data_IF_587453893816
#
_entry.id   IF_587453893816
#
_cell.length_a   1.000
_cell.length_b   1.000
_cell.length_c   1.000
_cell.angle_alpha   90.00
_cell.angle_beta   90.00
_cell.angle_gamma   90.00
#
_symmetry.space_group_name_H-M   'P 1'
#
loop_
_entity.id
_entity.type
_entity.pdbx_description
1 polymer ?
#
# COMPACT_ATOMS: atom_id res chain seq x y z
N UNK A 1 -10.87 -30.30 18.49
CA UNK A 1 -9.39 -30.01 17.55
C UNK A 1 -8.94 -28.45 17.50
N UNK A 2 -9.76 -27.59 16.80
CA UNK A 2 -9.77 -25.64 16.95
C UNK A 2 -9.19 -25.85 18.03
N UNK A 3 -9.72 -26.01 19.12
CA UNK A 3 -9.03 -25.33 20.89
C UNK A 3 -7.66 -25.83 21.00
N UNK A 4 -7.43 -27.15 20.46
CA UNK A 4 -5.78 -27.59 21.47
C UNK A 4 -4.87 -26.91 20.05
N UNK A 5 -5.35 -26.80 18.98
CA UNK A 5 -4.32 -25.59 18.09
C UNK A 5 -4.24 -24.09 18.58
N UNK A 6 -5.15 -23.77 18.76
CA UNK A 6 -5.22 -22.42 19.61
C UNK A 6 -3.94 -22.35 20.87
N UNK A 7 -4.45 -23.31 21.40
CA UNK A 7 -3.42 -23.25 22.47
C UNK A 7 -1.69 -23.71 22.32
N UNK A 8 -1.80 -24.09 21.17
CA UNK A 8 -0.20 -24.06 20.78
C UNK A 8 0.08 -22.96 20.42
N UNK A 9 -0.53 -21.77 19.95
CA UNK A 9 0.14 -20.86 19.07
C UNK A 9 0.57 -19.84 20.27
N UNK A 10 1.97 -19.60 19.88
CA UNK A 10 2.80 -18.33 20.85
C UNK A 10 2.05 -16.93 20.85
N UNK A 11 1.14 -16.85 21.72
CA UNK A 11 0.59 -15.42 21.33
C UNK A 11 1.11 -14.52 21.98
N UNK A 12 2.20 -15.16 23.11
CA UNK A 12 3.27 -14.10 23.84
C UNK A 12 4.05 -13.56 22.47
N UNK A 13 5.14 -14.05 21.77
CA UNK A 13 5.89 -13.63 20.57
C UNK A 13 4.39 -12.67 19.53
N UNK A 14 3.39 -13.33 19.14
CA UNK A 14 2.58 -12.63 18.23
C UNK A 14 2.17 -11.14 19.00
N UNK A 15 1.64 -11.25 20.29
CA UNK A 15 1.14 -9.78 21.05
C UNK A 15 2.66 -8.93 21.19
N UNK A 16 3.57 -9.50 21.29
CA UNK A 16 5.18 -8.87 21.45
C UNK A 16 5.06 -7.68 19.48
N UNK A 17 4.77 -9.10 19.21
CA UNK A 17 5.36 -8.38 17.40
C UNK A 17 4.15 -7.30 16.96
N UNK A 18 2.95 -7.34 17.50
CA UNK A 18 1.68 -6.67 17.23
C UNK A 18 2.42 -4.96 17.63
N UNK A 19 2.50 -5.01 19.24
CA UNK A 19 2.65 -3.62 19.76
C UNK A 19 4.09 -2.98 19.19
N UNK A 20 4.74 -3.47 18.36
CA UNK A 20 5.93 -3.20 18.05
C UNK A 20 5.90 -1.98 16.42
N UNK A 21 4.41 -2.57 15.85
CA UNK A 21 3.84 -2.29 14.87
C UNK A 21 3.20 -1.11 14.82
N UNK A 22 4.15 -0.26 15.01
CA UNK A 22 3.23 1.40 15.33
C UNK A 22 3.28 2.22 13.62
N UNK A 23 2.09 3.11 13.70
CA UNK A 23 1.95 4.02 12.85
C UNK A 23 1.27 3.54 11.77
N UNK A 24 1.06 4.28 10.79
CA UNK A 24 0.50 3.97 9.03
C UNK A 24 0.16 2.57 9.03
N UNK A 25 1.28 1.52 9.15
CA UNK A 25 1.16 -0.26 8.57
C UNK A 25 -0.02 -0.65 10.02
N UNK A 26 0.18 -0.07 11.13
CA UNK A 26 -1.18 -0.63 12.09
C UNK A 26 -2.58 -0.97 11.32
N UNK A 27 -3.04 -0.07 10.80
CA UNK A 27 -4.35 -0.25 10.18
C UNK A 27 -4.36 -1.42 9.10
N UNK A 28 -3.08 -1.58 8.49
CA UNK A 28 -2.71 -2.91 7.72
C UNK A 28 -3.15 -3.55 8.07
N UNK A 29 -1.89 -4.08 9.30
CA UNK A 29 -1.62 -5.28 10.08
C UNK A 29 -3.14 -5.54 10.58
N UNK A 30 -3.69 -4.42 11.13
CA UNK A 30 -4.77 -4.93 12.01
C UNK A 30 -6.07 -5.71 10.54
N UNK A 31 -6.32 -5.17 9.50
CA UNK A 31 -7.03 -5.87 8.48
C UNK A 31 -6.52 -7.14 8.01
N UNK A 32 -5.02 -7.22 8.06
CA UNK A 32 -4.53 -8.32 7.16
C UNK A 32 -4.87 -9.88 8.27
N UNK A 33 -4.41 -9.05 9.93
CA UNK A 33 -4.52 -10.13 10.98
C UNK A 33 -6.59 -10.74 10.85
N UNK A 34 -7.23 -9.79 11.07
CA UNK A 34 -8.51 -10.58 11.11
C UNK A 34 -9.27 -11.14 9.17
N UNK A 35 -8.26 -10.71 8.21
CA UNK A 35 -8.68 -11.29 7.04
C UNK A 35 -9.90 -9.82 6.10
N UNK A 36 -9.24 -8.98 6.83
CA UNK A 36 -10.39 -7.79 5.96
C UNK A 36 -9.94 -6.80 5.34
N UNK A 37 -8.30 -7.43 4.74
CA UNK A 37 -8.06 -6.43 3.54
C UNK A 37 -9.16 -6.13 2.71
N UNK A 38 -9.06 -5.04 1.99
CA UNK A 38 -10.16 -4.51 0.92
C UNK A 38 -9.50 -5.04 -0.05
N UNK A 39 -9.53 -6.12 -0.67
CA UNK A 39 -9.26 -7.28 -1.58
C UNK A 39 -10.40 -7.24 -2.76
N UNK A 40 -10.55 -7.68 -3.91
CA UNK A 40 -11.23 -7.51 -4.90
C UNK A 40 -12.43 -8.57 -4.19
N UNK A 41 -12.37 -9.92 -3.80
CA UNK A 41 -13.48 -10.40 -2.97
C UNK A 41 -14.50 -10.03 -2.08
N UNK A 42 -13.89 -8.56 -1.15
CA UNK A 42 -14.03 -7.90 0.29
C UNK A 42 -15.21 -7.03 -0.57
N UNK A 43 -14.19 -6.36 -1.08
CA UNK A 43 -14.97 -4.83 -2.04
C UNK A 43 -15.96 -4.97 -3.00
N UNK A 44 -15.63 -6.04 -3.61
CA UNK A 44 -17.16 -6.44 -4.50
C UNK A 44 -18.39 -6.59 -4.25
N UNK A 45 -18.22 -6.55 -2.97
CA UNK A 45 -19.76 -7.03 -1.91
C UNK A 45 -20.48 -6.19 -1.73
N UNK A 46 -19.06 -4.92 -1.86
CA UNK A 46 -20.24 -3.10 -1.83
C UNK A 46 -21.12 -2.87 -2.50
N UNK A 47 -19.75 -2.56 -3.74
CA UNK A 47 -20.17 -2.75 -5.41
C UNK A 47 -19.55 -3.22 -5.96
N UNK A 48 -20.16 -4.27 -6.59
CA UNK A 48 -19.19 -5.01 -8.13
C UNK A 48 -19.29 -4.40 -9.08
N UNK A 49 -19.77 -3.61 -9.58
CA UNK A 49 -19.89 -2.85 -10.89
C UNK A 49 -18.39 -1.76 -10.75
N UNK A 50 -18.26 -1.06 -10.13
CA UNK A 50 -17.28 -0.15 -9.41
C UNK A 50 -16.35 -0.89 -8.73
N UNK A 51 -16.18 -1.92 -8.46
CA UNK A 51 -14.69 -2.94 -7.48
C UNK A 51 -14.87 -4.19 -8.09
N UNK A 52 -14.05 -4.33 -9.18
CA UNK A 52 -14.22 -6.10 -9.54
C UNK A 52 -13.93 -7.05 -8.58
N UNK A 53 -14.11 -8.29 -8.40
CA UNK A 53 -13.98 -9.13 -7.75
C UNK A 53 -12.05 -9.64 -7.99
N UNK A 54 -12.16 -9.86 -9.06
CA UNK A 54 -10.90 -9.99 -9.69
C UNK A 54 -9.28 -9.12 -9.55
N UNK A 55 -8.11 -10.20 -9.29
CA UNK A 55 -7.02 -9.66 -9.14
C UNK A 55 -6.55 -8.92 -9.96
N UNK A 56 -6.32 -7.02 -9.84
CA UNK A 56 -5.85 -6.31 -10.58
C UNK A 56 -4.47 -6.28 -11.07
N UNK A 57 -3.22 -7.33 -10.99
CA UNK A 57 -1.97 -7.68 -11.27
C UNK A 57 -2.07 -9.07 -12.63
N UNK A 58 -3.23 -10.29 -11.99
CA UNK A 58 -2.96 -11.28 -12.91
C UNK A 58 -4.48 -11.48 -13.56
N UNK A 59 -5.37 -10.79 -13.27
CA UNK A 59 -6.82 -11.14 -14.17
C UNK A 59 -7.52 -12.14 -12.74
N UNK A 60 -6.95 -13.25 -11.81
CA UNK A 60 -7.94 -14.22 -10.99
C UNK A 60 -8.92 -13.41 -10.38
N UNK A 61 -10.39 -14.59 -11.17
CA UNK A 61 -11.75 -13.75 -10.92
C UNK A 61 -11.71 -13.11 -9.29
N UNK A 62 -11.18 -14.30 -8.57
CA UNK A 62 -11.44 -13.72 -7.10
C UNK A 62 -10.10 -13.02 -6.34
N UNK A 63 -9.79 -12.52 -6.23
CA UNK A 63 -9.06 -11.80 -5.25
C UNK A 63 -8.71 -12.04 -3.85
N UNK A 64 -8.71 -13.16 -3.14
CA UNK A 64 -8.86 -13.16 -1.80
C UNK A 64 -7.06 -12.75 -0.97
N UNK A 65 -7.54 -12.44 0.22
CA UNK A 65 -6.24 -12.48 1.20
C UNK A 65 -4.66 -13.13 1.01
N UNK A 66 -5.36 -14.23 0.49
CA UNK A 66 -4.50 -15.88 0.33
C UNK A 66 -4.22 -15.51 -0.91
N UNK A 67 -4.48 -15.40 -2.27
CA UNK A 67 -4.20 -14.48 -3.75
C UNK A 67 -3.35 -13.49 -3.84
N UNK A 68 -3.59 -12.45 -2.49
CA UNK A 68 -2.59 -11.22 -2.27
C UNK A 68 -0.96 -11.56 -2.29
N UNK A 69 -1.03 -12.54 -1.81
CA UNK A 69 0.39 -13.46 -1.24
C UNK A 69 0.92 -14.68 -2.41
N UNK A 70 -0.02 -15.07 -3.22
CA UNK A 70 -0.01 -16.34 -3.96
C UNK A 70 -0.21 -15.98 -5.06
N UNK A 71 -0.07 -14.52 -5.38
CA UNK A 71 -0.53 -14.23 -6.72
C UNK A 71 0.54 -14.82 -7.40
N UNK A 72 -0.18 -15.33 -9.19
CA UNK A 72 1.69 -15.71 -9.95
C UNK A 72 1.94 -14.46 -10.84
N UNK A 73 1.54 -13.04 -10.57
CA UNK A 73 2.46 -12.27 -11.36
C UNK A 73 3.58 -11.71 -10.88
N UNK A 74 4.56 -11.33 -12.12
CA UNK A 74 6.63 -11.52 -12.17
C UNK A 74 6.51 -10.61 -10.66
N UNK A 75 5.95 -9.53 -10.58
CA UNK A 75 6.11 -8.92 -9.62
C UNK A 75 5.99 -9.25 -7.87
N UNK A 76 4.71 -9.75 -7.84
CA UNK A 76 4.69 -10.92 -6.91
C UNK A 76 5.77 -12.23 -6.52
N UNK A 77 6.43 -12.74 -7.49
CA UNK A 77 7.12 -13.50 -8.00
C UNK A 77 8.47 -12.88 -7.17
N UNK A 78 8.34 -11.44 -7.65
CA UNK A 78 10.12 -11.18 -7.25
C UNK A 78 9.84 -10.33 -5.55
N UNK A 79 8.75 -10.67 -4.87
CA UNK A 79 8.15 -10.24 -3.32
C UNK A 79 8.78 -11.72 -2.79
N UNK A 80 7.98 -12.37 -3.35
CA UNK A 80 8.07 -13.69 -2.63
C UNK A 80 9.46 -14.14 -2.48
N UNK A 81 10.49 -13.90 -3.67
CA UNK A 81 11.45 -13.98 -3.52
C UNK A 81 12.53 -13.26 -2.67
N UNK A 82 11.92 -11.90 -2.26
CA UNK A 82 12.96 -11.08 -1.41
C UNK A 82 12.63 -11.29 -0.05
N UNK A 83 11.28 -12.04 0.08
CA UNK A 83 10.76 -12.58 1.37
C UNK A 83 11.69 -13.84 1.99
N UNK A 84 11.63 -14.77 1.22
CA UNK A 84 12.74 -15.79 1.39
C UNK A 84 14.39 -15.25 1.63
N UNK A 85 14.80 -14.74 0.78
CA UNK A 85 16.40 -14.20 1.17
C UNK A 85 16.32 -13.27 2.42
N UNK A 86 15.16 -12.17 2.56
CA UNK A 86 15.63 -11.32 4.06
C UNK A 86 15.43 -12.31 5.18
N UNK A 87 14.69 -13.48 4.85
CA UNK A 87 13.97 -14.23 5.87
C UNK A 87 15.34 -15.09 6.04
N UNK A 88 15.51 -15.86 5.48
CA UNK A 88 17.00 -16.34 5.57
C UNK A 88 17.98 -15.59 6.01
N UNK A 89 18.46 -14.43 5.88
CA UNK A 89 19.79 -13.30 6.27
C UNK A 89 19.26 -12.90 7.99
N UNK A 90 18.03 -13.00 8.27
CA UNK A 90 17.13 -12.68 9.67
C UNK A 90 18.02 -13.73 10.17
N UNK A 91 17.84 -15.17 9.99
CA UNK A 91 17.71 -15.95 10.51
C UNK A 91 19.08 -16.51 10.92
N UNK A 92 19.87 -16.57 9.96
CA UNK A 92 21.29 -16.55 10.09
C UNK A 92 22.18 -15.33 11.15
N UNK A 93 21.50 -14.17 11.29
CA UNK A 93 21.80 -13.37 11.63
C UNK A 93 21.67 -12.87 13.49
N UNK A 94 20.63 -13.73 13.76
CA UNK A 94 20.49 -14.31 15.20
C UNK A 94 20.70 -15.86 15.33
N UNK A 95 21.29 -16.32 14.73
CA UNK A 95 21.94 -17.57 15.20
C UNK A 95 20.56 -18.54 14.94
N UNK A 96 20.08 -18.79 14.28
CA UNK A 96 18.83 -19.62 13.91
C UNK A 96 19.24 -20.81 13.96
N UNK A 97 18.35 -22.24 14.91
CA UNK A 97 18.97 -23.43 14.46
C UNK A 97 18.83 -23.76 12.93
N UNK A 98 19.97 -24.35 12.14
CA UNK A 98 20.17 -24.75 10.52
C UNK A 98 18.57 -25.51 10.34
N UNK A 99 18.37 -26.30 11.24
CA UNK A 99 16.95 -27.37 10.85
C UNK A 99 15.54 -27.08 11.20
N UNK A 100 15.63 -25.53 11.53
CA UNK A 100 14.50 -24.60 11.75
C UNK A 100 14.59 -23.95 11.28
N UNK A 101 15.31 -23.17 10.61
CA UNK A 101 15.63 -22.08 9.52
C UNK A 101 15.30 -22.99 8.29
N UNK A 102 15.76 -24.56 8.05
CA UNK A 102 15.11 -25.14 6.75
C UNK A 102 13.50 -25.75 6.63
N UNK A 103 13.20 -26.04 8.35
CA UNK A 103 11.97 -26.16 8.06
C UNK A 103 10.89 -24.69 7.86
N UNK A 104 11.38 -23.60 8.54
CA UNK A 104 10.83 -22.27 8.37
C UNK A 104 10.30 -22.06 6.45
N UNK A 105 11.65 -22.00 6.09
CA UNK A 105 11.81 -21.82 4.47
C UNK A 105 11.44 -22.85 3.79
N UNK A 106 10.89 -24.26 3.99
CA UNK A 106 10.38 -25.17 3.74
C UNK A 106 8.83 -25.39 2.99
N UNK A 107 8.22 -24.83 4.76
CA UNK A 107 7.23 -24.74 4.92
C UNK A 107 6.64 -23.44 4.39
N UNK A 108 7.19 -22.80 4.27
CA UNK A 108 6.80 -20.75 3.82
C UNK A 108 6.92 -21.27 2.34
N UNK A 109 7.54 -21.73 1.67
CA UNK A 109 7.52 -22.60 0.33
C UNK A 109 7.03 -23.04 -0.56
N UNK A 110 6.27 -24.32 0.29
CA UNK A 110 5.48 -24.68 -0.11
C UNK A 110 3.74 -24.21 -0.08
N UNK A 111 3.57 -23.71 1.31
CA UNK A 111 2.61 -23.06 1.62
C UNK A 111 2.53 -21.54 0.25
N UNK A 112 3.25 -21.14 -0.13
CA UNK A 112 3.45 -20.15 -1.30
C UNK A 112 2.81 -20.57 -3.01
N UNK A 113 3.54 -22.12 -2.50
CA UNK A 113 3.47 -22.74 -4.24
C UNK A 113 1.14 -23.70 -4.05
N UNK A 114 1.01 -23.39 -2.76
CA UNK A 114 -0.19 -24.15 -2.78
C UNK A 114 0.22 -25.74 -2.43
N UNK A 115 1.65 -26.63 -2.33
CA UNK A 115 1.64 -27.70 -2.02
C UNK A 115 1.51 -28.02 -0.54
N UNK A 116 1.23 -29.43 -0.01
CA UNK A 116 0.98 -30.02 0.93
C UNK A 116 3.02 -30.19 1.52
N UNK A 117 2.85 -30.21 2.74
CA UNK A 117 4.28 -30.46 3.24
C UNK A 117 4.43 -31.65 3.29
N UNK A 118 5.67 -32.54 3.33
CA UNK A 118 5.76 -33.86 3.45
C UNK A 118 6.16 -34.16 4.43
N UNK A 119 5.36 -34.72 5.24
CA UNK A 119 5.72 -35.07 7.13
C UNK A 119 7.08 -35.65 7.25
N UNK A 120 7.48 -36.44 6.04
CA UNK A 120 8.41 -37.63 6.30
C UNK A 120 9.90 -37.09 5.91
N UNK A 121 10.45 -36.04 5.79
CA UNK A 121 11.31 -35.30 5.60
C UNK A 121 12.11 -34.80 6.28
N UNK A 122 11.87 -34.46 7.72
CA UNK A 122 12.44 -33.84 9.32
C UNK A 122 13.00 -34.77 10.02
N UNK A 123 13.82 -34.26 10.71
CA UNK A 123 14.30 -34.58 11.95
C UNK A 123 13.21 -35.48 12.88
N UNK A 124 13.20 -36.46 13.73
CA UNK A 124 12.45 -36.36 15.03
C UNK A 124 12.23 -35.80 15.86
N UNK A 125 13.10 -35.00 15.93
CA UNK A 125 12.99 -33.96 17.21
C UNK A 125 12.19 -32.49 16.83
N UNK A 126 12.01 -32.46 15.69
CA UNK A 126 11.11 -31.45 14.65
C UNK A 126 9.89 -31.88 14.86
N UNK A 127 9.44 -33.11 14.50
CA UNK A 127 8.18 -33.71 14.29
C UNK A 127 7.18 -33.38 14.91
N UNK A 128 7.46 -33.08 15.94
CA UNK A 128 6.62 -32.43 16.83
C UNK A 128 5.77 -31.01 16.29
N UNK A 129 7.00 -30.13 16.33
CA UNK A 129 6.78 -28.74 15.89
C UNK A 129 6.05 -28.81 14.27
N UNK A 130 6.51 -29.54 13.20
CA UNK A 130 5.75 -29.52 12.45
C UNK A 130 4.41 -30.15 12.09
N UNK A 131 3.78 -30.97 13.35
CA UNK A 131 2.69 -31.29 13.21
C UNK A 131 1.93 -30.21 14.18
N UNK A 132 2.54 -30.08 15.01
CA UNK A 132 1.93 -28.68 16.26
C UNK A 132 1.18 -27.68 15.15
N UNK A 133 2.66 -26.84 14.50
CA UNK A 133 2.39 -25.74 13.27
C UNK A 133 1.08 -26.46 11.73
N UNK A 134 1.13 -27.51 11.57
CA UNK A 134 0.40 -28.20 10.82
C UNK A 134 -0.73 -27.90 11.10
N UNK A 135 -1.37 -28.53 12.23
CA UNK A 135 -2.51 -28.33 12.97
C UNK A 135 -2.64 -26.92 13.05
N UNK A 136 -1.90 -26.11 13.28
CA UNK A 136 -2.27 -24.40 13.77
C UNK A 136 -2.87 -24.10 12.06
N UNK A 137 -2.45 -24.49 11.09
CA UNK A 137 -1.89 -24.35 9.42
C UNK A 137 -1.47 -23.19 8.81
N UNK A 138 -0.43 -23.76 7.96
CA UNK A 138 0.60 -22.51 7.43
C UNK A 138 -0.15 -21.39 6.59
N UNK A 139 -1.25 -21.04 6.27
CA UNK A 139 -1.76 -20.14 5.87
C UNK A 139 -1.92 -18.92 7.19
N UNK A 140 -1.92 -19.23 8.36
CA UNK A 140 -1.50 -18.98 9.67
C UNK A 140 -0.15 -18.32 10.14
N UNK A 141 0.76 -19.14 9.26
CA UNK A 141 1.96 -18.41 9.44
C UNK A 141 2.94 -17.48 8.82
N UNK A 142 2.36 -16.66 8.07
CA UNK A 142 2.55 -15.34 7.48
C UNK A 142 1.11 -14.35 8.50
N UNK A 143 0.26 -14.81 9.35
CA UNK A 143 -0.14 -13.95 9.89
C UNK A 143 0.22 -13.94 11.60
N UNK A 144 1.96 -14.50 11.64
CA UNK A 144 2.31 -14.56 13.00
C UNK A 144 1.79 -15.72 14.13
N UNK A 145 0.87 -16.53 13.77
CA UNK A 145 0.60 -17.42 14.38
C UNK A 145 1.47 -18.74 14.46
N UNK A 146 2.20 -18.72 15.23
CA UNK A 146 3.19 -19.50 15.55
C UNK A 146 3.23 -20.82 16.30
N UNK A 147 3.42 -21.97 15.91
CA UNK A 147 3.59 -23.38 16.75
C UNK A 147 4.78 -22.76 18.23
N UNK A 148 4.47 -22.50 19.69
CA UNK A 148 5.15 -21.86 20.32
C UNK A 148 6.42 -23.44 20.69
N UNK A 149 6.53 -24.15 20.11
CA UNK A 149 7.63 -25.27 19.79
C UNK A 149 8.60 -24.73 19.04
N UNK A 150 8.53 -23.51 17.61
CA UNK A 150 9.50 -22.96 17.25
C UNK A 150 10.35 -22.21 18.26
N UNK A 151 9.74 -21.19 19.54
CA UNK A 151 10.49 -20.45 20.34
C UNK A 151 11.07 -21.17 21.22
N UNK A 152 10.26 -22.12 21.45
CA UNK A 152 10.90 -23.45 22.57
C UNK A 152 12.81 -24.18 21.96
N UNK A 153 12.11 -24.82 20.96
CA UNK A 153 13.27 -25.43 20.19
C UNK A 153 14.76 -24.28 19.94
N UNK A 154 14.03 -23.55 19.31
CA UNK A 154 15.15 -22.43 19.29
C UNK A 154 16.35 -22.10 20.25
N UNK A 155 15.51 -21.80 21.54
CA UNK A 155 15.95 -22.00 22.97
C UNK A 155 16.69 -22.90 23.29
N UNK A 156 16.20 -23.96 23.25
CA UNK A 156 17.30 -24.89 23.70
C UNK A 156 18.47 -25.48 22.57
N UNK A 157 18.71 -24.57 21.51
CA UNK A 157 19.73 -24.70 20.34
C UNK A 157 20.81 -23.41 21.18
N UNK A 158 20.24 -22.58 21.44
CA UNK A 158 21.30 -21.84 21.77
C UNK A 158 22.04 -22.05 23.31
N UNK A 159 21.19 -23.14 24.00
CA UNK A 159 21.50 -23.77 25.43
C UNK A 159 22.38 -25.06 25.00
N UNK A 160 22.28 -25.53 24.10
CA UNK A 160 23.08 -27.19 23.99
C UNK A 160 24.35 -26.46 22.97
N UNK A 161 24.39 -25.22 22.37
CA UNK A 161 25.38 -24.81 21.62
C UNK A 161 26.32 -23.91 22.50
N UNK A 162 25.67 -23.36 23.55
CA UNK A 162 26.73 -22.17 24.25
C UNK A 162 26.78 -20.74 23.50
N UNK A 163 25.72 -20.96 22.77
CA UNK A 163 25.45 -19.11 22.15
C UNK A 163 25.37 -18.54 23.04
N UNK A 164 25.65 -17.03 23.43
CA UNK A 164 25.31 -15.83 24.11
C UNK A 164 24.09 -15.53 24.01
N UNK A 165 22.87 -15.90 24.99
CA UNK A 165 21.71 -14.85 24.56
C UNK A 165 21.92 -13.41 24.82
N UNK A 166 21.57 -12.56 23.99
CA UNK A 166 21.08 -11.05 23.86
C UNK A 166 20.07 -11.00 23.75
N UNK A 167 19.97 -9.24 23.53
CA UNK A 167 17.97 -9.38 23.80
C UNK A 167 17.59 -9.37 22.72
N UNK A 168 18.16 -9.46 21.50
CA UNK A 168 17.57 -9.68 20.05
C UNK A 168 17.28 -11.51 19.49
N UNK A 169 18.11 -11.98 20.67
CA UNK A 169 17.89 -13.55 20.51
C UNK A 169 17.35 -14.78 21.45
N UNK A 170 16.73 -13.79 22.37
CA UNK A 170 16.13 -14.64 23.43
C UNK A 170 14.87 -15.11 22.32
N UNK A 171 14.25 -17.07 22.89
CA UNK A 171 13.54 -17.15 22.07
C UNK A 171 12.10 -16.28 21.57
N UNK A 172 11.42 -15.43 23.20
CA UNK A 172 10.24 -14.69 22.58
C UNK A 172 10.74 -13.22 21.67
N UNK A 173 12.14 -13.03 21.68
CA UNK A 173 12.72 -11.77 20.77
C UNK A 173 12.63 -12.51 19.64
N UNK A 174 13.20 -13.71 19.28
CA UNK A 174 13.48 -14.06 18.47
C UNK A 174 12.29 -14.52 17.22
N UNK A 175 11.35 -15.05 17.78
CA UNK A 175 10.33 -15.33 16.85
C UNK A 175 9.15 -14.08 16.67
N UNK A 176 9.32 -13.06 17.42
CA UNK A 176 8.89 -12.14 17.32
C UNK A 176 9.52 -10.87 16.42
N UNK A 177 10.86 -10.78 16.06
CA UNK A 177 11.56 -10.34 15.20
C UNK A 177 11.32 -10.81 14.30
N UNK A 178 11.39 -12.29 13.57
CA UNK A 178 10.87 -12.80 12.50
C UNK A 178 9.43 -12.76 12.10
N UNK A 179 9.07 -12.97 13.07
CA UNK A 179 7.20 -12.44 12.74
C UNK A 179 7.12 -11.11 11.79
N UNK A 180 7.56 -10.22 12.84
CA UNK A 180 7.95 -8.54 12.47
C UNK A 180 8.36 -8.24 11.09
N UNK A 181 9.12 -9.15 10.60
CA UNK A 181 9.94 -8.49 9.30
C UNK A 181 9.14 -9.48 8.77
N UNK A 182 8.20 -10.52 8.63
CA UNK A 182 7.08 -11.21 7.66
C UNK A 182 6.17 -9.95 7.74
N UNK A 183 5.51 -9.36 8.38
CA UNK A 183 4.18 -8.12 8.31
C UNK A 183 5.27 -7.13 7.58
N UNK A 184 6.56 -6.76 7.90
CA UNK A 184 6.79 -5.63 7.20
C UNK A 184 7.27 -6.24 5.74
N UNK A 185 7.35 -7.22 5.20
CA UNK A 185 7.14 -7.72 4.03
C UNK A 185 5.80 -7.94 3.31
N UNK A 186 4.74 -8.25 4.25
CA UNK A 186 3.47 -8.74 3.52
C UNK A 186 2.70 -6.55 3.68
N UNK A 187 3.10 -6.43 4.15
CA UNK A 187 2.87 -4.49 3.91
C UNK A 187 3.55 -3.91 2.62
N UNK A 188 4.72 -4.45 2.57
CA UNK A 188 5.63 -3.91 0.99
C UNK A 188 4.48 -4.08 0.01
N UNK A 189 4.18 -5.83 0.01
CA UNK A 189 3.49 -5.93 -1.14
C UNK A 189 1.74 -5.81 -1.11
N UNK A 190 0.96 -5.76 0.09
CA UNK A 190 -0.03 -4.89 0.04
C UNK A 190 -0.04 -3.74 -0.91
N UNK A 191 1.49 -2.45 -0.45
CA UNK A 191 1.17 -1.49 -0.94
C UNK A 191 1.43 -1.84 -2.57
N UNK A 192 2.15 -2.58 -2.79
CA UNK A 192 2.24 -3.14 -4.28
C UNK A 192 0.91 -3.41 -5.00
N UNK A 193 -0.07 -4.26 -4.25
CA UNK A 193 -1.03 -4.49 -4.79
C UNK A 193 -1.74 -3.22 -5.18
N UNK A 194 -2.01 -2.05 -4.20
CA UNK A 194 -2.81 -1.33 -4.01
C UNK A 194 -2.12 -0.35 -4.99
N UNK A 195 -1.14 0.15 -5.79
CA UNK A 195 -0.56 0.94 -6.65
C UNK A 195 -0.93 -0.03 -8.13
N UNK A 196 -0.69 -1.39 -8.34
CA UNK A 196 -1.56 -2.67 -9.51
C UNK A 196 -3.06 -1.36 -9.47
N UNK A 197 -4.26 -1.50 -8.43
CA UNK A 197 -5.32 -1.56 -8.79
C UNK A 197 -5.61 0.30 -8.28
N UNK A 198 -4.72 1.10 -8.14
CA UNK A 198 -4.99 2.34 -8.08
C UNK A 198 -4.03 3.46 -9.18
N UNK A 199 -2.97 2.85 -9.78
CA UNK A 199 -1.94 3.43 -10.48
C UNK A 199 -2.64 4.01 -11.73
N UNK A 200 -3.25 3.09 -12.20
CA UNK A 200 -4.06 3.74 -12.95
C UNK A 200 -4.92 4.67 -13.03
N UNK A 201 -5.96 4.99 -11.77
CA UNK A 201 -6.39 5.54 -11.17
C UNK A 201 -6.24 6.91 -10.90
N UNK A 202 -4.78 6.90 -10.42
CA UNK A 202 -4.15 8.06 -9.69
C UNK A 202 -3.40 8.74 -11.44
N UNK A 203 -2.92 8.17 -12.44
CA UNK A 203 -2.67 8.45 -13.49
C UNK A 203 -3.85 9.42 -14.13
N UNK A 204 -4.82 8.41 -14.20
CA UNK A 204 -5.66 8.79 -15.05
C UNK A 204 -6.97 9.95 -14.27
N UNK A 205 -6.35 10.45 -13.01
CA UNK A 205 -7.25 11.54 -12.38
C UNK A 205 -6.61 12.89 -12.18
N UNK A 206 -5.21 12.40 -12.28
CA UNK A 206 -4.30 13.18 -12.46
C UNK A 206 -4.27 14.57 -14.09
N UNK A 207 -4.68 13.19 -15.15
CA UNK A 207 -4.77 13.83 -16.52
C UNK A 207 -6.27 14.38 -16.90
N UNK A 208 -7.48 13.73 -15.56
CA UNK A 208 -8.41 14.33 -15.89
C UNK A 208 -8.75 15.82 -15.12
N UNK A 209 -7.50 15.96 -14.01
CA UNK A 209 -7.74 16.77 -13.42
C UNK A 209 -6.82 18.03 -14.17
N UNK A 210 -6.32 17.92 -14.84
CA UNK A 210 -4.98 18.79 -15.92
C UNK A 210 -6.06 19.22 -17.29
N UNK A 211 -6.86 18.18 -17.24
CA UNK A 211 -7.38 18.30 -19.00
C UNK A 211 -8.77 19.28 -18.53
N UNK A 212 -9.45 19.51 -17.42
CA UNK A 212 -10.35 20.11 -16.40
C UNK A 212 -9.67 21.43 -16.61
N UNK A 213 -8.32 21.74 -16.20
CA UNK A 213 -7.72 22.90 -15.78
C UNK A 213 -7.56 23.43 -17.16
N UNK A 214 -7.21 22.72 -18.12
CA UNK A 214 -6.77 23.48 -19.10
C UNK A 214 -7.83 23.86 -19.98
N UNK A 215 -8.64 23.06 -19.95
CA UNK A 215 -10.29 23.52 -20.57
C UNK A 215 -11.06 25.27 -19.74
N UNK A 216 -10.47 25.04 -18.40
CA UNK A 216 -11.58 26.10 -17.98
C UNK A 216 -10.58 27.31 -18.33
N UNK A 217 -9.64 27.43 -18.19
CA UNK A 217 -8.17 28.24 -18.59
C UNK A 217 -8.68 28.59 -19.96
N UNK A 218 -8.69 28.13 -21.30
CA UNK A 218 -9.41 28.36 -22.55
C UNK A 218 -10.53 29.32 -22.30
N UNK A 219 -11.54 28.69 -21.48
CA UNK A 219 -12.91 29.21 -21.53
C UNK A 219 -13.07 30.48 -21.14
N UNK A 220 -11.64 30.72 -19.89
CA UNK A 220 -11.22 32.34 -19.43
C UNK A 220 -10.37 32.96 -20.49
N UNK A 221 -9.59 32.58 -21.42
CA UNK A 221 -9.19 33.09 -22.78
C UNK A 221 -10.41 34.02 -23.71
N UNK A 222 -10.95 32.96 -23.65
CA UNK A 222 -12.42 33.16 -24.47
C UNK A 222 -13.34 34.55 -24.33
N UNK A 223 -12.69 34.64 -22.83
CA UNK A 223 -13.42 35.82 -21.99
C UNK A 223 -13.02 37.21 -21.98
N UNK A 224 -11.57 36.68 -22.42
CA UNK A 224 -10.59 37.98 -22.50
C UNK A 224 -10.95 39.11 -22.34
N UNK A 225 -11.34 39.32 -23.98
CA UNK A 225 -12.38 40.42 -24.47
C UNK A 225 -13.20 41.39 -23.76
N UNK A 226 -14.04 40.73 -22.46
CA UNK A 226 -15.06 41.09 -22.14
C UNK A 226 -14.35 41.99 -20.80
N UNK A 227 -13.18 41.72 -20.79
CA UNK A 227 -12.35 42.43 -19.21
C UNK A 227 -11.73 43.92 -20.10
N UNK A 228 -11.43 44.57 -18.82
CA UNK A 228 -10.80 45.75 -18.96
C UNK A 228 -9.17 45.66 -19.40
N UNK A 229 -8.78 46.63 -20.60
CA UNK A 229 -7.23 46.79 -21.00
C UNK A 229 -6.71 46.26 -19.59
N UNK A 230 -6.65 47.25 -18.34
CA UNK A 230 -5.79 47.20 -17.90
C UNK A 230 -6.00 45.46 -17.05
N UNK A 231 -7.00 44.63 -17.19
CA UNK A 231 -7.19 43.69 -16.68
C UNK A 231 -6.82 42.24 -17.45
N UNK A 232 -6.89 42.41 -18.45
CA UNK A 232 -6.44 41.68 -19.71
C UNK A 232 -4.68 41.62 -19.49
N UNK A 233 -4.17 42.94 -19.20
CA UNK A 233 -2.54 42.98 -19.00
C UNK A 233 -2.50 42.29 -17.73
N UNK A 234 -2.96 42.03 -16.69
CA UNK A 234 -2.19 42.12 -15.88
C UNK A 234 -2.65 40.27 -14.81
N UNK A 235 -3.96 39.93 -16.00
CA UNK A 235 -4.37 38.73 -15.04
C UNK A 235 -4.21 37.77 -16.11
N UNK A 236 -3.63 37.69 -17.75
CA UNK A 236 -3.60 37.18 -18.37
C UNK A 236 -2.19 37.02 -19.10
N UNK A 237 -1.76 35.82 -19.49
CA UNK A 237 -0.28 36.01 -20.36
C UNK A 237 -0.70 36.53 -21.74
N UNK A 238 0.12 36.78 -22.78
CA UNK A 238 0.00 37.46 -23.77
C UNK A 238 -1.13 36.81 -25.12
N UNK A 239 -0.96 35.01 -24.83
CA UNK A 239 -1.52 34.27 -25.40
C UNK A 239 -1.74 33.03 -24.44
N UNK A 240 -2.41 32.04 -24.76
CA UNK A 240 -2.92 30.58 -23.86
C UNK A 240 -1.78 29.62 -24.20
N UNK A 241 -1.36 29.81 -25.41
CA UNK A 241 -0.23 28.97 -25.85
C UNK A 241 1.03 29.45 -24.83
N UNK A 242 1.26 31.11 -24.70
CA UNK A 242 2.43 31.06 -23.76
C UNK A 242 1.78 30.88 -22.13
N UNK A 243 0.76 30.76 -21.95
CA UNK A 243 0.39 30.29 -20.75
C UNK A 243 0.85 28.96 -20.39
N UNK A 244 0.49 27.80 -21.19
CA UNK A 244 0.59 26.44 -21.19
C UNK A 244 1.80 26.02 -21.84
N UNK A 245 2.67 27.07 -22.34
CA UNK A 245 4.21 26.63 -21.96
C UNK A 245 5.22 27.49 -21.04
N UNK A 246 4.34 28.11 -19.85
CA UNK A 246 4.97 28.59 -18.90
C UNK A 246 4.79 27.55 -17.93
N UNK A 247 3.41 27.47 -17.51
CA UNK A 247 2.96 26.51 -16.66
C UNK A 247 2.39 25.39 -16.97
N UNK A 248 2.87 24.31 -17.10
CA UNK A 248 3.24 22.87 -17.70
C UNK A 248 2.08 21.81 -16.99
N UNK A 249 2.60 21.71 -15.19
CA UNK A 249 1.88 21.06 -14.36
C UNK A 249 0.66 21.84 -14.06
N UNK A 250 -0.26 20.36 -13.75
CA UNK A 250 -1.68 20.48 -12.93
C UNK A 250 -1.52 21.50 -12.18
N UNK A 251 -0.73 21.77 -11.08
CA UNK A 251 -0.90 22.53 -9.79
C UNK A 251 -0.57 23.92 -9.91
N UNK A 252 0.60 23.95 -10.92
CA UNK A 252 0.78 25.83 -11.33
C UNK A 252 -0.44 26.01 -12.12
N UNK A 253 -1.36 25.48 -13.08
CA UNK A 253 -2.54 25.47 -13.54
C UNK A 253 -3.51 25.70 -12.90
N UNK A 254 -3.90 24.79 -11.65
CA UNK A 254 -4.71 25.01 -10.35
C UNK A 254 -4.45 26.36 -9.65
N UNK A 255 -3.37 26.52 -9.13
CA UNK A 255 -2.85 27.74 -8.87
C UNK A 255 -3.71 29.39 -9.12
N UNK A 256 -3.24 29.41 -10.59
CA UNK A 256 -3.48 30.58 -11.45
C UNK A 256 -5.21 30.37 -11.76
N UNK A 257 -5.63 29.51 -11.84
CA UNK A 257 -7.53 29.81 -11.55
C UNK A 257 -7.88 29.68 -10.47
N UNK A 258 -7.71 29.21 -9.08
CA UNK A 258 -8.02 29.51 -8.32
C UNK A 258 -7.65 31.16 -7.97
N UNK A 259 -6.61 31.72 -8.29
CA UNK A 259 -5.96 33.08 -7.95
C UNK A 259 -6.76 34.43 -8.99
N UNK A 260 -7.02 34.02 -10.04
CA UNK A 260 -7.21 35.15 -11.35
C UNK A 260 -8.83 34.68 -11.69
N UNK A 261 -8.99 33.17 -11.71
CA UNK A 261 -11.05 33.08 -12.27
C UNK A 261 -11.52 34.03 -11.63
N UNK A 262 -11.71 34.07 -9.94
CA UNK A 262 -12.73 34.90 -9.53
C UNK A 262 -12.42 36.49 -9.79
N UNK A 263 -11.66 36.84 -9.70
CA UNK A 263 -11.01 38.32 -10.45
C UNK A 263 -11.75 38.45 -11.84
N UNK A 264 -11.21 37.64 -12.88
CA UNK A 264 -11.68 37.87 -14.15
C UNK A 264 -13.37 38.03 -14.00
N UNK A 265 -14.32 36.98 -13.42
CA UNK A 265 -15.68 36.90 -13.40
C UNK A 265 -15.93 38.49 -12.85
N UNK A 266 -15.24 38.87 -12.02
CA UNK A 266 -15.60 39.98 -11.02
C UNK A 266 -15.99 41.32 -12.44
N UNK A 267 -14.72 41.07 -12.31
CA UNK A 267 -14.22 42.21 -13.26
C UNK A 267 -15.33 42.05 -14.89
N UNK A 268 -15.53 41.66 -15.15
CA UNK A 268 -16.87 41.29 -16.59
C UNK A 268 -18.42 41.86 -16.00
N UNK A 269 -18.86 41.13 -14.40
CA UNK A 269 -19.80 41.22 -14.64
C UNK A 269 -20.00 42.65 -14.12
N UNK A 270 -18.73 43.36 -13.32
CA UNK A 270 -18.94 44.86 -13.08
C UNK A 270 -19.20 45.66 -14.37
N UNK A 271 -18.34 45.57 -15.25
CA UNK A 271 -18.23 46.39 -16.71
C UNK A 271 -19.87 46.40 -17.38
N UNK A 272 -20.67 45.19 -17.01
CA UNK A 272 -21.59 44.55 -17.40
C UNK A 272 -22.79 45.52 -16.81
N UNK A 273 -22.70 45.66 -15.38
CA UNK A 273 -23.22 46.15 -14.57
C UNK A 273 -23.53 48.29 -15.05
N UNK A 274 -21.89 48.77 -15.20
CA UNK A 274 -21.80 50.16 -15.61
C UNK A 274 -22.60 50.03 -17.08
N UNK A 275 -22.37 49.14 -17.60
CA UNK A 275 -22.43 49.14 -19.12
C UNK A 275 -24.72 49.26 -18.98
N UNK A 276 -24.83 48.54 -18.26
CA UNK A 276 -26.51 48.53 -18.09
C UNK A 276 -26.81 50.12 -17.24
N UNK A 277 -26.03 50.33 -16.70
CA UNK A 277 -26.19 51.91 -16.14
C UNK A 277 -26.00 52.93 -17.20
N UNK A 278 -25.56 52.27 -17.89
CA UNK A 278 -25.05 53.93 -18.94
C UNK A 278 -23.61 54.67 -18.51
N UNK A 279 -23.16 54.30 -17.30
CA UNK A 279 -22.00 55.02 -17.03
C UNK A 279 -20.63 54.87 -17.30
N UNK A 280 -20.16 55.95 -17.70
CA UNK A 280 -18.86 55.80 -19.06
C UNK A 280 -17.70 54.69 -18.27
N UNK A 281 -16.60 53.98 -18.73
CA UNK A 281 -15.62 53.04 -17.95
C UNK A 281 -14.18 54.26 -17.26
N UNK A 282 -14.11 54.19 -16.41
CA UNK A 282 -13.11 54.90 -16.19
C UNK A 282 -11.91 54.53 -17.00
N UNK A 283 -11.39 53.27 -17.90
CA UNK A 283 -10.63 52.91 -18.90
C UNK A 283 -11.04 54.12 -20.42
N UNK A 284 -12.44 54.17 -20.30
CA UNK A 284 -12.86 54.91 -21.88
C UNK A 284 -12.66 56.48 -21.53
N UNK A 285 -12.17 57.19 -20.44
CA UNK A 285 -12.55 58.33 -19.68
C UNK A 285 -10.93 58.82 -19.62
N UNK A 286 -10.09 57.79 -19.03
CA UNK A 286 -8.75 58.45 -19.12
C UNK A 286 -7.65 56.66 -19.91
N UNK A 287 -7.32 57.09 -21.11
CA UNK A 287 -6.67 56.11 -22.19
C UNK A 287 -4.83 56.25 -21.22
N UNK A 288 -4.51 55.63 -21.06
CA UNK A 288 -2.70 55.69 -20.96
C UNK A 288 -1.90 56.02 -21.15
#
# INVERSE_FOLDING_TARGET
MLEAAFVDIDWQSHERSVNTFKDGPHIFLVQFLHGWLPVGKLVSRYNPVKYPSACPSCNEPTEDSKHVLTCPNPERHKWQAALKTSLRHRCESVDTDPALLDLLLWGLNHWLQGIPIPAHSVPEWITHLLHSQTMIGWDNFLLGRWSKHWTTLQFQYFQRNHIEVKNKNHGLSWSSNIIRLMWDHCYKEWKTRNKARHGKDAEDKAQRQLEKALRTIRDLYDLKPKCSLQAQRHYFYPTVEDHFCTDTDASSLENWLETYEPMIMQNIRHRQTNSDRRLRLIDEVFQP
#
